data_IF_656076452341
#
_entry.id   IF_656076452341
#
_cell.length_a   1.000
_cell.length_b   1.000
_cell.length_c   1.000
_cell.angle_alpha   90.00
_cell.angle_beta   90.00
_cell.angle_gamma   90.00
#
_symmetry.space_group_name_H-M   'P 1'
#
loop_
_entity.id
_entity.type
_entity.pdbx_description
1 polymer ?
#
# COMPACT_ATOMS: atom_id res chain seq x y z
N UNK A 1 28.41 5.02 -9.28
CA UNK A 1 26.57 4.88 -9.63
C UNK A 1 25.66 5.81 -8.12
N UNK A 2 25.51 6.47 -8.24
CA UNK A 2 24.79 7.29 -7.37
C UNK A 2 23.31 6.95 -7.76
N UNK A 3 22.42 6.64 -6.92
CA UNK A 3 20.85 6.35 -6.67
C UNK A 3 20.22 7.21 -6.37
N UNK A 4 19.42 8.52 -6.86
CA UNK A 4 19.05 9.51 -6.52
C UNK A 4 17.77 9.33 -5.53
N UNK A 5 17.60 9.94 -4.78
CA UNK A 5 16.36 10.04 -3.43
C UNK A 5 15.53 10.88 -3.45
N UNK A 6 14.26 10.93 -3.25
CA UNK A 6 13.42 11.81 -3.69
C UNK A 6 12.20 12.00 -2.18
N UNK A 7 12.89 13.00 -1.24
CA UNK A 7 11.55 13.60 -0.30
C UNK A 7 10.48 13.42 -0.12
N UNK A 8 9.46 12.82 0.36
CA UNK A 8 8.14 13.39 -0.05
C UNK A 8 7.45 13.29 1.22
N UNK A 9 6.37 13.82 1.38
CA UNK A 9 5.07 13.86 2.42
C UNK A 9 4.37 12.76 2.80
N UNK A 10 4.22 12.27 3.89
CA UNK A 10 3.47 10.81 3.10
C UNK A 10 1.68 11.27 3.69
N UNK A 11 1.59 12.51 4.01
CA UNK A 11 0.46 12.52 3.08
C UNK A 11 0.00 12.87 1.55
N UNK A 12 0.98 13.03 1.18
CA UNK A 12 0.71 13.07 -0.36
C UNK A 12 0.51 11.86 -1.15
N UNK A 13 0.49 10.65 -0.49
CA UNK A 13 0.43 9.24 -0.86
C UNK A 13 -1.05 8.70 -0.66
N UNK A 14 -1.37 8.53 -1.93
CA UNK A 14 -2.60 8.90 -1.83
C UNK A 14 -3.16 7.14 -1.81
N UNK A 15 -3.66 6.62 -0.46
CA UNK A 15 -4.44 5.61 -0.27
C UNK A 15 -5.83 5.13 -0.75
N UNK A 16 -6.26 4.21 -2.39
CA UNK A 16 -6.93 4.25 -2.64
C UNK A 16 -7.95 2.55 -2.57
N UNK A 17 -9.44 2.96 -2.13
CA UNK A 17 -10.04 1.61 -1.69
C UNK A 17 -9.84 0.62 -3.34
N UNK A 18 -10.13 1.19 -4.56
CA UNK A 18 -9.85 0.01 -5.46
C UNK A 18 -8.68 -0.59 -5.68
N UNK A 19 -8.17 -0.50 -4.78
CA UNK A 19 -6.71 -1.31 -5.01
C UNK A 19 -7.43 -2.68 -4.32
N UNK A 20 -8.27 -2.97 -3.68
CA UNK A 20 -8.52 -4.26 -3.29
C UNK A 20 -9.67 -4.65 -4.08
N UNK A 21 -10.47 -4.11 -4.80
CA UNK A 21 -11.53 -4.43 -6.27
C UNK A 21 -10.59 -4.91 -7.40
N UNK A 22 -9.18 -4.18 -7.69
CA UNK A 22 -8.38 -4.88 -8.59
C UNK A 22 -7.44 -6.06 -8.00
N UNK A 23 -7.50 -6.08 -6.95
CA UNK A 23 -6.74 -7.61 -6.06
C UNK A 23 -7.78 -8.77 -6.54
N UNK A 24 -9.24 -8.17 -5.95
CA UNK A 24 -10.16 -9.54 -5.68
C UNK A 24 -10.74 -9.95 -6.76
N UNK A 25 -11.06 -8.94 -8.10
CA UNK A 25 -11.47 -9.16 -9.28
C UNK A 25 -10.27 -8.89 -10.43
N UNK A 26 -9.21 -8.55 -10.50
CA UNK A 26 -8.06 -8.46 -11.44
C UNK A 26 -7.36 -9.52 -11.29
N UNK A 27 -6.84 -9.86 -10.04
CA UNK A 27 -5.83 -11.17 -9.92
C UNK A 27 -6.15 -12.78 -10.11
N UNK A 28 -5.59 -13.03 -11.18
CA UNK A 28 -5.75 -14.84 -11.20
C UNK A 28 -4.96 -15.52 -9.81
N UNK A 29 -4.28 -14.83 -8.78
CA UNK A 29 -3.77 -15.49 -7.88
C UNK A 29 -4.49 -14.97 -6.44
N UNK A 30 -5.52 -13.99 -6.54
CA UNK A 30 -6.40 -13.63 -5.70
C UNK A 30 -6.52 -15.36 -4.31
N UNK A 31 -6.40 -15.11 -3.25
CA UNK A 31 -6.83 -16.06 -1.97
C UNK A 31 -6.09 -17.10 -2.21
N UNK A 32 -4.96 -17.10 -3.16
CA UNK A 32 -3.86 -18.26 -2.81
C UNK A 32 -2.28 -17.92 -2.14
N UNK A 33 -2.39 -17.03 -1.71
CA UNK A 33 -1.07 -16.47 -0.81
C UNK A 33 -1.13 -15.97 0.18
N UNK A 34 -0.45 -16.57 1.17
CA UNK A 34 -0.18 -15.59 2.66
C UNK A 34 -0.24 -14.05 2.63
N UNK A 35 -0.20 -13.25 1.17
CA UNK A 35 -0.25 -12.17 0.43
C UNK A 35 -1.42 -11.57 0.15
N UNK A 36 -2.74 -12.17 0.45
CA UNK A 36 -3.75 -12.04 0.01
C UNK A 36 -4.71 -11.63 1.30
N UNK A 37 -5.91 -10.81 1.42
CA UNK A 37 -7.09 -10.97 2.15
C UNK A 37 -7.34 -12.78 2.69
N UNK A 38 -7.12 -12.51 3.96
CA UNK A 38 -7.58 -11.40 4.89
C UNK A 38 -6.47 -11.48 5.89
N UNK A 39 -4.92 -12.14 5.56
CA UNK A 39 -4.11 -12.28 5.85
C UNK A 39 -2.86 -10.76 5.67
N UNK A 40 -3.45 -10.38 5.42
CA UNK A 40 -2.92 -8.67 4.81
C UNK A 40 -4.02 -7.47 6.25
N UNK A 41 -3.06 -6.72 6.42
CA UNK A 41 -3.77 -5.73 6.85
C UNK A 41 -4.47 -5.09 6.13
N UNK A 42 -6.37 -4.46 6.71
CA UNK A 42 -6.95 -3.83 6.10
C UNK A 42 -6.42 -2.58 5.12
N UNK A 43 -7.07 -2.08 4.02
CA UNK A 43 -7.26 -0.59 3.87
C UNK A 43 -6.86 0.55 4.82
N UNK A 44 -7.83 0.80 6.14
CA UNK A 44 -8.13 1.80 7.15
C UNK A 44 -6.78 1.14 7.64
N UNK A 45 -6.31 0.10 8.11
CA UNK A 45 -5.05 -0.11 9.19
C UNK A 45 -4.13 0.29 8.88
N UNK A 46 -3.62 -0.05 7.26
CA UNK A 46 -2.64 0.41 6.39
C UNK A 46 -2.57 2.25 6.36
N UNK A 47 -3.63 3.07 6.28
CA UNK A 47 -3.62 4.05 6.63
C UNK A 47 -3.32 4.70 8.06
N UNK A 48 -3.76 4.15 8.75
CA UNK A 48 -3.36 4.32 10.37
C UNK A 48 -1.92 4.19 10.15
N UNK A 49 -1.10 3.26 10.34
CA UNK A 49 0.47 3.42 9.99
C UNK A 49 0.70 4.02 9.41
N UNK A 50 0.58 4.06 7.95
CA UNK A 50 1.19 5.28 7.36
C UNK A 50 1.17 6.60 7.40
N UNK A 51 0.28 7.35 8.08
CA UNK A 51 -0.09 8.64 8.81
C UNK A 51 0.53 8.18 10.41
N UNK A 52 1.71 7.12 10.63
CA UNK A 52 2.77 7.40 11.55
C UNK A 52 3.86 8.08 11.22
N UNK A 53 4.04 8.00 9.77
CA UNK A 53 5.62 8.52 9.40
C UNK A 53 5.02 10.17 8.87
N UNK A 54 6.17 10.56 9.10
CA UNK A 54 5.96 12.40 7.95
C UNK A 54 6.40 12.15 7.15
N UNK A 55 7.58 11.53 6.51
CA UNK A 55 8.38 11.35 5.35
C UNK A 55 8.02 10.29 4.65
N UNK A 56 8.27 10.01 2.95
CA UNK A 56 9.08 8.55 2.71
C UNK A 56 9.80 9.06 1.29
N UNK A 57 10.40 7.88 0.85
CA UNK A 57 11.68 8.52 0.28
C UNK A 57 11.30 7.55 -1.39
N UNK A 58 11.31 8.23 -2.40
CA UNK A 58 11.14 7.75 -3.81
C UNK A 58 12.76 7.29 -4.40
#
# INVERSE_FOLDING_TARGET
MGLKAYLLDTADIPVENRIALKCAYGCRSYGKRLSCPPHILSIEDFRKVLREYKNALL
#
